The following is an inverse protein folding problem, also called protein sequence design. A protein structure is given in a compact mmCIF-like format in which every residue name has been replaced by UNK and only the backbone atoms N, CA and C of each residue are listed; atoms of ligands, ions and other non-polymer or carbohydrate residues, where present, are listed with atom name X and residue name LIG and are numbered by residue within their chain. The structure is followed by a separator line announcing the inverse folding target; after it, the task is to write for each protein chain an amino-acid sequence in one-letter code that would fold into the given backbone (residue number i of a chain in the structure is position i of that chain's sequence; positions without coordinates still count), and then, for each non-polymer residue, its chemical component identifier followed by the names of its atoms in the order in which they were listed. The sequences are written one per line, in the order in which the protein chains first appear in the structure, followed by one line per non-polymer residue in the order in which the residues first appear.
data_IF_171523959015
#
_entry.id   IF_171523959015
#
_cell.length_a   1.000
_cell.length_b   1.000
_cell.length_c   1.000
_cell.angle_alpha   90.00
_cell.angle_beta   90.00
_cell.angle_gamma   90.00
#
_symmetry.space_group_name_H-M   'P 1'
#
loop_
_entity.id
_entity.type
_entity.pdbx_description
1 polymer ?
#
# COMPACT_ATOMS: atom_id res chain seq x y z
N UNK A 1 20.67 10.11 -11.63
CA UNK A 1 18.63 10.93 -11.59
C UNK A 1 17.84 9.70 -11.69
N UNK A 2 17.57 8.93 -10.47
CA UNK A 2 16.65 8.04 -10.27
C UNK A 2 15.93 7.97 -9.28
N UNK A 3 16.59 9.20 -8.36
CA UNK A 3 14.63 9.46 -7.71
C UNK A 3 13.76 10.48 -8.35
N UNK A 4 14.43 10.72 -9.47
CA UNK A 4 12.76 11.66 -10.36
C UNK A 4 12.22 10.56 -11.12
N UNK A 5 12.67 9.28 -11.30
CA UNK A 5 12.09 8.38 -11.74
C UNK A 5 11.24 7.26 -11.16
N UNK A 6 12.04 6.92 -9.38
CA UNK A 6 11.15 6.67 -8.82
C UNK A 6 9.75 7.68 -8.59
N UNK A 7 9.75 8.24 -8.25
CA UNK A 7 9.07 9.76 -8.02
C UNK A 7 8.08 9.35 -8.74
N UNK A 8 8.30 9.62 -9.94
CA UNK A 8 7.07 9.41 -11.42
C UNK A 8 6.21 8.19 -11.38
N UNK A 9 7.29 7.10 -11.00
CA UNK A 9 6.36 5.69 -10.89
C UNK A 9 5.66 5.40 -10.04
N UNK A 10 5.72 6.09 -8.86
CA UNK A 10 4.90 6.35 -7.90
C UNK A 10 3.81 7.06 -7.87
N UNK A 11 3.96 8.56 -8.21
CA UNK A 11 2.73 9.01 -9.01
C UNK A 11 1.98 8.29 -9.86
N UNK A 12 2.58 7.89 -10.56
CA UNK A 12 1.45 7.45 -12.25
C UNK A 12 1.06 6.14 -11.32
N UNK A 13 1.41 5.65 -10.46
CA UNK A 13 0.95 4.14 -10.14
C UNK A 13 -0.41 4.51 -8.98
N UNK A 14 -0.25 6.00 -8.19
CA UNK A 14 -1.22 5.90 -7.63
C UNK A 14 -2.17 6.91 -7.87
N UNK A 15 -2.16 7.27 -9.04
CA UNK A 15 -3.03 8.23 -9.80
C UNK A 15 -4.59 7.29 -10.09
N UNK A 16 -5.07 6.55 -8.71
CA UNK A 16 -5.99 5.89 -8.71
C UNK A 16 -7.04 6.71 -7.13
N UNK A 17 -7.24 7.92 -7.58
CA UNK A 17 -8.54 8.59 -7.18
C UNK A 17 -8.29 8.69 -5.49
N UNK A 18 -6.77 8.71 -4.90
CA UNK A 18 -6.67 8.53 -3.16
C UNK A 18 -6.62 10.02 -2.72
N UNK A 19 -7.67 10.83 -2.61
CA UNK A 19 -7.42 12.20 -2.12
C UNK A 19 -7.97 11.91 -0.68
N UNK A 20 -8.77 11.54 0.30
CA UNK A 20 -9.53 11.33 1.15
C UNK A 20 -8.88 11.50 2.57
N UNK A 21 -7.82 10.70 2.64
CA UNK A 21 -7.19 10.70 4.39
C UNK A 21 -5.94 11.19 4.60
N UNK A 22 -4.86 11.76 3.28
CA UNK A 22 -3.99 12.00 3.14
C UNK A 22 -3.73 13.73 3.49
N UNK A 23 -5.30 14.69 3.20
CA UNK A 23 -5.47 15.93 4.00
C UNK A 23 -5.82 15.84 5.53
N UNK A 24 -6.87 14.58 6.09
CA UNK A 24 -6.96 14.36 7.44
C UNK A 24 -5.29 14.51 7.88
N UNK A 25 -5.41 15.52 9.37
CA UNK A 25 -4.53 14.75 10.49
C UNK A 25 -4.41 13.45 10.93
N UNK A 26 -3.10 13.24 11.26
CA UNK A 26 -2.98 11.56 11.35
C UNK A 26 -4.04 10.85 12.49
N UNK A 27 -4.28 11.96 13.78
CA UNK A 27 -5.25 11.18 14.25
C UNK A 27 -6.51 10.72 13.83
N UNK A 28 -7.01 11.62 12.79
CA UNK A 28 -8.29 11.51 12.25
C UNK A 28 -8.41 10.67 11.25
N UNK A 29 -7.55 9.88 10.76
CA UNK A 29 -7.45 9.15 9.47
C UNK A 29 -8.22 7.46 9.85
N UNK A 30 -9.08 7.10 9.76
CA UNK A 30 -9.35 5.66 9.49
C UNK A 30 -8.52 4.99 9.19
N UNK A 31 -8.06 5.10 7.83
CA UNK A 31 -7.49 3.86 7.01
C UNK A 31 -6.01 4.11 6.97
N UNK A 32 -5.74 5.15 7.40
CA UNK A 32 -3.96 5.63 7.45
C UNK A 32 -3.71 6.63 6.55
N UNK A 33 -2.59 6.50 6.12
CA UNK A 33 -1.95 8.08 5.37
C UNK A 33 -2.15 7.36 3.45
N UNK A 34 -2.11 6.40 3.63
CA UNK A 34 -1.75 6.03 2.65
C UNK A 34 -2.71 4.44 2.01
N UNK A 35 -3.78 4.32 2.04
CA UNK A 35 -4.69 3.01 1.98
C UNK A 35 -4.90 3.05 0.33
N UNK A 36 -4.41 1.78 0.00
CA UNK A 36 -3.84 1.55 -0.84
C UNK A 36 -5.31 0.39 -1.56
N UNK A 37 -6.15 0.36 -2.79
CA UNK A 37 -7.48 -0.59 -2.94
C UNK A 37 -6.64 -1.81 -3.17
N UNK A 38 -7.45 -3.10 -2.20
CA UNK A 38 -6.91 -4.37 -2.49
C UNK A 38 -7.70 -5.11 -3.42
N UNK A 39 -7.51 -5.76 -4.97
CA UNK A 39 -8.05 -6.41 -5.53
C UNK A 39 -8.49 -8.12 -5.68
N UNK A 40 -9.78 -8.38 -5.34
CA UNK A 40 -9.50 -9.85 -5.75
C UNK A 40 -10.73 -10.30 -6.99
N UNK A 41 -9.66 -10.62 -8.14
CA UNK A 41 -10.96 -10.29 -9.26
C UNK A 41 -10.93 -9.62 -9.77
N UNK A 42 -12.66 -9.09 -10.01
CA UNK A 42 -13.40 -7.76 -10.03
C UNK A 42 -13.64 -7.05 -8.78
N UNK A 43 -13.52 -7.37 -7.54
CA UNK A 43 -13.64 -6.90 -6.08
C UNK A 43 -12.88 -6.66 -5.19
N UNK A 44 -13.28 -5.14 -4.83
CA UNK A 44 -12.79 -4.53 -3.79
C UNK A 44 -12.74 -5.27 -2.81
N UNK A 45 -11.91 -5.96 -1.87
CA UNK A 45 -11.63 -6.73 -1.03
C UNK A 45 -11.43 -5.80 0.11
N UNK A 46 -10.77 -4.64 0.37
CA UNK A 46 -9.93 -4.24 1.55
C UNK A 46 -9.11 -3.20 0.78
N UNK A 47 -8.01 -2.68 2.02
CA UNK A 47 -7.18 -1.59 1.33
C UNK A 47 -5.81 -2.08 2.50
N UNK A 48 -4.33 -1.49 1.37
CA UNK A 48 -3.09 -1.82 2.27
C UNK A 48 -2.62 -0.23 2.14
N UNK A 49 -2.70 0.11 4.27
CA UNK A 49 -2.17 1.48 4.75
C UNK A 49 -0.55 0.76 4.69
N UNK A 50 0.25 1.45 3.31
CA UNK A 50 1.55 1.36 3.28
C UNK A 50 2.56 2.54 2.79
N UNK A 51 3.19 3.14 3.40
CA UNK A 51 4.47 4.19 3.02
C UNK A 51 5.58 3.49 2.53
N UNK A 52 5.94 3.99 1.31
CA UNK A 52 7.19 4.11 0.63
C UNK A 52 8.20 4.86 1.36
N UNK A 53 9.15 4.42 2.03
CA UNK A 53 10.17 5.44 2.68
C UNK A 53 11.43 4.94 1.38
N UNK A 54 11.46 5.68 0.54
CA UNK A 54 12.77 5.45 -0.04
C UNK A 54 14.39 5.74 0.15
N UNK A 55 13.89 6.87 1.45
CA UNK A 55 15.25 7.21 2.14
C UNK A 55 16.06 5.76 2.73
N UNK A 56 15.08 5.19 3.54
CA UNK A 56 15.17 3.90 4.23
C UNK A 56 15.05 2.51 3.43
N UNK A 57 14.56 2.68 2.37
CA UNK A 57 14.84 1.53 1.38
C UNK A 57 13.56 0.47 1.64
N UNK A 58 12.67 0.76 2.36
CA UNK A 58 11.68 -0.37 2.78
C UNK A 58 9.48 0.78 2.05
N UNK A 59 9.15 -0.57 2.23
CA UNK A 59 7.96 -0.44 1.62
C UNK A 59 7.32 -0.45 3.49
N UNK A 60 6.52 0.36 4.26
CA UNK A 60 6.33 0.45 5.54
C UNK A 60 5.14 -0.08 5.61
N UNK A 61 4.64 -1.19 5.58
CA UNK A 61 3.00 -1.79 5.94
C UNK A 61 2.49 -1.62 7.41
N UNK A 62 1.72 -0.68 7.14
CA UNK A 62 1.32 -0.02 8.65
C UNK A 62 -0.08 -0.76 8.92
N UNK A 63 -1.06 -1.37 8.14
CA UNK A 63 -2.13 -2.30 8.45
C UNK A 63 -2.87 -2.44 6.99
N UNK A 64 -3.27 -3.91 7.08
CA UNK A 64 -4.19 -4.37 5.95
C UNK A 64 -5.59 -4.48 6.42
N UNK A 65 -6.29 -3.14 5.76
CA UNK A 65 -7.92 -3.31 6.82
C UNK A 65 -8.46 -4.02 5.31
N UNK A 66 -9.47 -5.18 5.94
CA UNK A 66 -10.63 -5.99 5.37
C UNK A 66 -11.71 -5.46 5.15
N UNK A 67 -12.76 -5.06 4.52
CA UNK A 67 -13.58 -4.89 4.07
C UNK A 67 -14.68 -6.04 4.12
N UNK A 68 -14.41 -7.21 4.03
CA UNK A 68 -15.10 -8.72 4.20
C UNK A 68 -13.45 -9.43 4.71
N UNK A 69 -13.87 -10.34 5.70
CA UNK A 69 -12.80 -11.08 6.09
C UNK A 69 -11.93 -11.95 5.23
N UNK A 70 -10.88 -11.87 4.70
CA UNK A 70 -9.84 -12.63 4.39
C UNK A 70 -9.85 -14.20 4.94
N UNK A 71 -10.20 -15.39 3.25
CA UNK A 71 -10.50 -16.37 3.89
C UNK A 71 -8.53 -16.82 3.43
N UNK A 72 -7.97 -17.92 4.39
CA UNK A 72 -6.66 -18.24 4.17
C UNK A 72 -5.71 -17.61 2.55
N UNK A 73 -6.47 -18.13 1.56
CA UNK A 73 -6.04 -18.39 -0.09
C UNK A 73 -6.03 -16.45 -0.12
N UNK A 74 -6.92 -15.90 0.37
CA UNK A 74 -7.02 -14.40 -0.30
C UNK A 74 -5.59 -14.00 0.25
N UNK A 75 -5.57 -13.97 1.80
CA UNK A 75 -4.86 -13.56 2.86
C UNK A 75 -3.32 -14.04 1.97
N UNK A 76 -3.47 -14.89 1.67
CA UNK A 76 -1.88 -15.65 0.98
C UNK A 76 -1.72 -14.74 -0.43
N UNK A 77 -2.56 -14.99 -0.99
CA UNK A 77 -2.43 -13.88 -2.34
C UNK A 77 -2.09 -12.33 -1.96
N UNK A 78 -2.85 -11.64 -1.11
CA UNK A 78 -2.57 -9.95 -0.50
C UNK A 78 -1.19 -10.34 0.10
N UNK A 79 -0.48 -11.15 0.85
CA UNK A 79 0.80 -10.94 0.99
C UNK A 79 1.64 -11.32 0.17
N UNK A 80 1.27 -12.12 -0.87
CA UNK A 80 2.62 -12.27 -1.76
C UNK A 80 2.42 -11.22 -3.36
N UNK A 81 1.63 -10.23 -3.30
CA UNK A 81 1.04 -9.21 -3.95
C UNK A 81 2.08 -7.70 -3.27
N UNK A 82 1.57 -7.58 -1.84
CA UNK A 82 2.42 -7.25 -1.19
C UNK A 82 4.05 -7.01 -1.26
N UNK A 83 4.53 -8.29 -1.42
CA UNK A 83 5.80 -8.68 -1.31
C UNK A 83 6.38 -8.51 -2.61
N UNK A 84 5.39 -8.39 -3.47
CA UNK A 84 5.47 -8.12 -5.35
C UNK A 84 5.79 -6.56 -5.48
N UNK A 85 4.89 -5.91 -4.92
CA UNK A 85 4.90 -4.52 -4.94
C UNK A 85 6.35 -3.84 -4.67
N UNK A 86 6.84 -4.42 -3.38
CA UNK A 86 7.79 -3.93 -2.24
C UNK A 86 8.84 -4.51 -3.75
N UNK A 87 9.03 -5.63 -4.16
CA UNK A 87 10.21 -5.97 -5.53
C UNK A 87 9.98 -5.43 -6.71
N UNK A 88 8.69 -4.54 -7.14
CA UNK A 88 8.82 -3.87 -7.93
C UNK A 88 9.35 -2.51 -8.26
N UNK A 89 9.39 -1.65 -6.69
CA UNK A 89 9.78 -0.53 -6.31
C UNK A 89 11.42 -0.81 -5.69
N UNK A 90 11.88 -1.87 -5.69
CA UNK A 90 13.07 -1.94 -5.30
C UNK A 90 13.33 -1.67 -3.87
N UNK A 91 12.17 -2.23 -2.79
CA UNK A 91 12.02 -1.44 -1.49
C UNK A 91 11.99 -2.95 -0.79
N UNK A 92 12.16 -3.04 0.31
CA UNK A 92 12.40 -4.53 1.72
C UNK A 92 10.85 -3.90 2.32
N UNK A 93 10.24 -5.09 2.17
CA UNK A 93 8.61 -5.14 2.91
C UNK A 93 9.03 -5.22 4.51
N UNK A 94 8.50 -4.19 5.15
CA UNK A 94 8.38 -4.18 7.03
C UNK A 94 7.31 -4.23 7.18
N UNK A 95 6.82 -4.84 8.22
CA UNK A 95 5.28 -4.94 8.63
C UNK A 95 5.86 -4.06 9.87
N UNK A 96 4.97 -3.26 10.55
CA UNK A 96 4.56 -2.77 11.77
C UNK A 96 4.77 -4.14 12.92
N UNK A 97 5.12 -3.56 13.86
CA UNK A 97 4.87 -4.79 14.82
C UNK A 97 3.50 -4.39 15.65
#
# INVERSE_FOLDING_TARGET
DRLVYDRKRLTDLFEFDYQLEMYKPAAKRRWGYYALPILSGDRLVGKLDAKADVRAGVLRVHAVHEDSHFDAVTREAVDAEIAALGRWLELDVVRGS
#
